data_IF_492246314152
#
_entry.id   IF_492246314152
#
_cell.length_a   1.000
_cell.length_b   1.000
_cell.length_c   1.000
_cell.angle_alpha   90.00
_cell.angle_beta   90.00
_cell.angle_gamma   90.00
#
_symmetry.space_group_name_H-M   'P 1'
#
loop_
_entity.id
_entity.type
_entity.pdbx_description
1 polymer ?
#
# COMPACT_ATOMS: atom_id res chain seq x y z
N UNK A 1 3.83 24.83 -33.74
CA UNK A 1 3.15 24.63 -32.42
C UNK A 1 4.35 25.20 -31.51
N UNK A 2 4.49 26.02 -30.41
CA UNK A 2 5.57 25.92 -29.61
C UNK A 2 6.08 24.88 -28.61
N UNK A 3 7.91 24.30 -28.90
CA UNK A 3 7.89 23.62 -27.52
C UNK A 3 8.01 24.67 -26.36
N UNK A 4 7.43 24.20 -25.76
CA UNK A 4 7.36 25.08 -24.19
C UNK A 4 8.43 23.89 -23.69
N UNK A 5 9.52 24.59 -23.44
CA UNK A 5 10.68 23.84 -22.57
C UNK A 5 10.45 24.31 -21.57
N UNK A 6 9.21 22.75 -20.64
CA UNK A 6 10.03 23.01 -19.08
C UNK A 6 10.79 23.31 -18.71
N UNK A 7 10.77 24.18 -16.95
CA UNK A 7 11.67 24.47 -16.45
C UNK A 7 13.19 23.20 -15.92
N UNK A 8 14.03 23.30 -16.32
CA UNK A 8 14.52 21.57 -15.95
C UNK A 8 14.88 21.77 -14.22
N UNK A 9 14.18 20.52 -13.36
CA UNK A 9 14.10 20.65 -11.98
C UNK A 9 15.73 20.54 -11.31
N UNK A 10 15.82 21.29 -10.06
CA UNK A 10 16.81 22.25 -9.79
C UNK A 10 17.24 20.46 -8.93
N UNK A 11 18.32 20.08 -9.00
CA UNK A 11 19.14 19.13 -8.27
C UNK A 11 18.65 18.97 -6.12
N UNK A 12 18.74 20.39 -5.75
CA UNK A 12 17.57 20.63 -4.62
C UNK A 12 15.96 19.38 -4.55
N UNK A 13 15.23 19.99 -5.94
CA UNK A 13 13.87 19.46 -6.11
C UNK A 13 14.14 17.73 -6.50
N UNK A 14 15.12 17.46 -6.80
CA UNK A 14 15.66 15.72 -7.56
C UNK A 14 15.55 15.72 -5.78
N UNK A 15 16.86 15.90 -5.00
CA UNK A 15 17.12 15.06 -4.45
C UNK A 15 15.98 14.63 -2.91
N UNK A 16 14.88 16.19 -2.67
CA UNK A 16 14.30 16.47 -2.00
C UNK A 16 12.79 14.88 -2.40
N UNK A 17 12.63 15.06 -3.85
CA UNK A 17 11.65 14.13 -4.47
C UNK A 17 12.16 12.29 -4.44
N UNK A 18 13.35 12.03 -4.14
CA UNK A 18 13.83 10.98 -3.92
C UNK A 18 13.90 10.80 -2.80
N UNK A 19 13.83 11.75 -1.89
CA UNK A 19 14.21 11.13 -0.37
C UNK A 19 12.67 10.59 0.29
N UNK A 20 11.77 11.43 -0.62
CA UNK A 20 10.41 11.42 -0.19
C UNK A 20 9.90 9.88 -0.24
N UNK A 21 10.07 9.47 -2.20
CA UNK A 21 10.12 8.45 -2.34
C UNK A 21 10.57 7.13 -1.44
N UNK A 22 11.70 7.19 -0.97
CA UNK A 22 12.16 6.37 -0.18
C UNK A 22 11.59 6.34 1.25
N UNK A 23 11.26 7.36 1.84
CA UNK A 23 10.83 7.42 3.15
C UNK A 23 9.53 6.72 3.07
N UNK A 24 8.05 7.17 2.10
CA UNK A 24 6.97 6.71 2.14
C UNK A 24 7.29 5.03 2.01
N UNK A 25 8.09 4.68 1.30
CA UNK A 25 8.43 3.18 0.49
C UNK A 25 8.98 2.36 1.90
N UNK A 26 9.34 3.45 2.95
CA UNK A 26 10.23 2.41 4.08
C UNK A 26 8.92 2.73 5.35
N UNK A 27 8.43 3.59 5.06
CA UNK A 27 6.88 3.72 6.19
C UNK A 27 6.07 2.02 5.86
N UNK A 28 6.40 1.85 4.59
CA UNK A 28 5.26 0.72 3.67
C UNK A 28 5.82 -0.45 4.05
N UNK A 29 6.80 -0.86 4.30
CA UNK A 29 7.63 -2.09 4.28
C UNK A 29 7.75 -1.85 5.81
N UNK A 30 7.85 -1.03 6.96
CA UNK A 30 7.34 -1.25 7.96
C UNK A 30 5.88 -1.73 8.36
N UNK A 31 5.33 -1.12 8.12
CA UNK A 31 3.74 -1.34 8.39
C UNK A 31 3.15 -2.78 8.19
N UNK A 32 4.34 -3.44 6.74
CA UNK A 32 4.34 -5.05 6.15
C UNK A 32 4.57 -5.49 6.94
N UNK A 33 5.66 -5.40 7.69
CA UNK A 33 6.40 -6.22 8.57
C UNK A 33 5.68 -6.10 10.30
N UNK A 34 5.45 -5.25 10.70
CA UNK A 34 4.16 -5.08 11.98
C UNK A 34 2.75 -5.73 11.83
N UNK A 35 2.35 -6.14 10.52
CA UNK A 35 0.67 -6.91 10.06
C UNK A 35 1.24 -8.23 10.14
N UNK A 36 2.57 -8.32 9.43
CA UNK A 36 3.00 -10.15 9.77
C UNK A 36 3.77 -10.38 10.75
N UNK A 37 3.81 -9.51 12.30
CA UNK A 37 3.74 -10.09 13.33
C UNK A 37 2.19 -9.79 14.20
N UNK A 38 1.44 -8.80 13.63
CA UNK A 38 0.22 -8.46 14.34
C UNK A 38 -0.90 -10.32 13.94
N UNK A 39 -0.50 -10.54 12.97
CA UNK A 39 -1.28 -11.67 12.28
C UNK A 39 -0.10 -12.85 13.00
N UNK A 40 0.55 -13.30 13.79
CA UNK A 40 0.60 -14.40 14.65
C UNK A 40 0.60 -13.75 16.32
N UNK A 41 0.82 -12.66 16.44
CA UNK A 41 0.62 -12.82 18.31
C UNK A 41 -0.73 -11.64 18.24
N UNK A 42 -1.36 -10.53 17.57
CA UNK A 42 -2.75 -10.45 18.50
C UNK A 42 -3.83 -10.19 17.29
N UNK A 43 -3.75 -10.48 15.82
CA UNK A 43 -5.00 -10.94 15.13
C UNK A 43 -5.91 -12.27 15.66
N UNK A 44 -5.25 -13.29 16.41
CA UNK A 44 -5.55 -14.53 16.57
C UNK A 44 -6.78 -13.99 17.75
N UNK A 45 -6.02 -13.36 18.77
CA UNK A 45 -6.97 -13.27 19.90
C UNK A 45 -7.88 -12.09 19.59
N UNK A 46 -7.55 -10.99 18.66
CA UNK A 46 -8.49 -9.76 18.47
C UNK A 46 -9.41 -10.05 17.36
N UNK A 47 -9.40 -11.08 16.89
CA UNK A 47 -10.21 -11.68 15.52
C UNK A 47 -11.12 -12.82 15.46
N UNK A 48 -10.37 -13.62 15.76
CA UNK A 48 -10.39 -15.00 15.70
C UNK A 48 -10.06 -16.15 17.38
N UNK A 49 -10.88 -15.13 18.32
CA UNK A 49 -10.96 -15.90 19.73
C UNK A 49 -11.24 -17.19 20.03
N UNK A 50 -12.48 -17.77 18.87
CA UNK A 50 -13.00 -18.66 19.37
C UNK A 50 -12.47 -20.08 18.30
N UNK A 51 -11.50 -19.88 17.30
CA UNK A 51 -10.75 -20.89 16.97
C UNK A 51 -9.66 -21.33 17.24
N UNK A 52 -9.12 -22.39 17.05
CA UNK A 52 -8.02 -23.33 17.42
C UNK A 52 -7.10 -22.09 17.36
N UNK A 53 -6.15 -22.16 17.96
CA UNK A 53 -4.78 -21.04 18.16
C UNK A 53 -3.70 -21.35 16.97
N UNK A 54 -3.76 -22.72 16.18
CA UNK A 54 -3.00 -22.67 15.01
C UNK A 54 -3.66 -22.08 14.11
N UNK A 55 -5.18 -22.21 14.15
CA UNK A 55 -6.00 -22.29 12.84
C UNK A 55 -6.32 -20.50 12.60
N UNK A 56 -6.47 -19.54 13.57
CA UNK A 56 -6.50 -18.52 14.20
C UNK A 56 -5.04 -17.75 13.62
N UNK A 57 -4.23 -18.35 14.01
CA UNK A 57 -3.08 -18.12 13.09
C UNK A 57 -2.02 -18.30 11.60
N UNK A 58 -2.48 -19.35 11.21
CA UNK A 58 -2.69 -19.45 9.70
C UNK A 58 -3.94 -18.30 9.20
N UNK A 59 -4.87 -17.93 9.45
CA UNK A 59 -6.39 -17.43 9.01
C UNK A 59 -5.60 -15.66 9.06
N UNK A 60 -4.74 -15.54 10.26
CA UNK A 60 -4.34 -14.45 10.22
C UNK A 60 -2.82 -13.96 9.14
N UNK A 61 -1.97 -15.33 9.05
CA UNK A 61 -1.46 -14.76 7.54
C UNK A 61 -2.16 -14.99 6.03
N UNK A 62 -3.22 -15.73 5.81
CA UNK A 62 -4.18 -15.92 4.62
C UNK A 62 -4.80 -14.02 4.70
N UNK A 63 -5.39 -13.50 5.85
CA UNK A 63 -5.28 -11.92 5.41
C UNK A 63 -4.60 -11.18 5.11
N UNK A 64 -2.89 -11.33 5.60
CA UNK A 64 -1.85 -11.10 5.03
C UNK A 64 -1.59 -11.16 3.47
N UNK A 65 -1.84 -12.32 3.41
CA UNK A 65 -1.62 -13.00 2.12
C UNK A 65 -2.21 -12.22 0.91
N UNK A 66 -3.53 -12.24 1.38
CA UNK A 66 -4.66 -11.68 0.32
C UNK A 66 -3.82 -10.24 -0.50
N UNK A 67 -3.28 -9.45 0.49
CA UNK A 67 -2.86 -8.16 -0.32
C UNK A 67 -1.89 -8.15 -1.13
N UNK A 68 -0.94 -9.65 -1.35
CA UNK A 68 -0.49 -9.84 -2.75
C UNK A 68 -1.28 -9.82 -3.95
N UNK A 69 -2.42 -10.53 -4.08
CA UNK A 69 -2.88 -10.62 -5.41
C UNK A 69 -3.33 -9.32 -6.00
N UNK A 70 -3.81 -8.00 -4.83
CA UNK A 70 -4.17 -6.55 -5.07
C UNK A 70 -3.07 -5.74 -5.71
N UNK A 71 -1.72 -6.20 -4.52
CA UNK A 71 -0.36 -5.55 -5.66
C UNK A 71 -0.73 -6.18 -7.05
N UNK A 72 -0.78 -7.14 -7.37
CA UNK A 72 -0.43 -7.44 -9.12
C UNK A 72 -1.67 -6.52 -9.48
N UNK A 73 -2.64 -6.78 -9.02
CA UNK A 73 -4.07 -5.65 -9.80
C UNK A 73 -3.53 -4.32 -9.70
N UNK A 74 -3.45 -3.64 -9.06
CA UNK A 74 -2.62 -2.18 -8.10
C UNK A 74 -1.75 -2.05 -9.73
N UNK A 75 -0.91 -2.83 -9.44
CA UNK A 75 0.37 -2.52 -10.78
C UNK A 75 -0.72 -2.63 -11.94
N UNK A 76 -1.49 -3.32 -12.50
CA UNK A 76 -1.61 -3.68 -13.76
C UNK A 76 -2.65 -1.88 -13.91
N UNK A 77 -3.57 -1.54 -13.19
CA UNK A 77 -4.44 -0.37 -13.14
C UNK A 77 -3.84 0.67 -13.00
N UNK A 78 -2.56 1.15 -12.14
CA UNK A 78 -1.49 2.31 -12.10
C UNK A 78 -1.08 2.39 -12.74
N UNK A 79 -0.28 0.87 -13.58
CA UNK A 79 0.71 1.17 -14.66
C UNK A 79 -0.66 2.22 -15.57
N UNK A 80 -1.48 1.20 -16.24
CA UNK A 80 -2.11 1.51 -16.95
C UNK A 80 -2.83 3.12 -16.77
N UNK A 81 -3.13 3.31 -15.62
CA UNK A 81 -3.65 4.73 -15.60
C UNK A 81 -2.25 6.07 -15.59
N UNK A 82 -1.31 5.30 -15.49
CA UNK A 82 -0.02 6.59 -14.79
C UNK A 82 0.81 6.64 -16.62
N UNK A 83 0.63 5.35 -17.52
CA UNK A 83 1.03 5.77 -18.50
C UNK A 83 0.00 6.78 -19.94
N UNK A 84 -1.51 6.35 -19.10
CA UNK A 84 -2.49 6.99 -19.99
C UNK A 84 -2.75 8.55 -19.55
N UNK A 85 -2.78 9.02 -18.32
CA UNK A 85 -3.00 10.01 -17.68
C UNK A 85 -1.90 11.11 -17.11
N UNK A 86 -0.80 10.40 -16.16
CA UNK A 86 0.25 10.97 -15.76
C UNK A 86 0.22 10.40 -14.52
N UNK A 87 1.99 10.22 -14.60
CA UNK A 87 2.54 9.28 -13.55
C UNK A 87 2.60 9.98 -12.19
N UNK A 88 2.55 10.88 -11.93
CA UNK A 88 2.38 11.84 -10.78
C UNK A 88 1.02 11.42 -10.23
N UNK A 89 -0.02 11.49 -11.07
CA UNK A 89 -1.61 11.29 -10.78
C UNK A 89 -1.84 9.55 -10.30
N UNK A 90 -1.25 8.87 -10.97
CA UNK A 90 -1.38 7.51 -10.54
C UNK A 90 -0.63 7.18 -8.66
N UNK A 91 0.99 7.89 -9.23
CA UNK A 91 1.25 8.09 -7.88
C UNK A 91 0.62 8.52 -6.63
N UNK A 92 0.15 9.63 -6.64
CA UNK A 92 -1.00 9.96 -5.59
C UNK A 92 -2.49 9.44 -5.22
N UNK A 93 -2.55 8.46 -6.22
CA UNK A 93 -3.84 7.81 -5.58
C UNK A 93 -3.28 6.50 -4.85
N UNK A 94 -2.32 6.12 -5.38
CA UNK A 94 -1.81 4.78 -4.74
C UNK A 94 -1.34 5.37 -3.21
N UNK A 95 -1.08 6.09 -2.73
CA UNK A 95 -0.63 6.71 -1.48
C UNK A 95 -1.85 6.75 -0.89
N UNK A 96 -3.00 7.18 -1.58
CA UNK A 96 -4.66 7.77 -0.80
C UNK A 96 -4.45 6.58 -0.41
N UNK A 97 -4.48 5.45 -1.39
CA UNK A 97 -5.00 4.12 -1.06
C UNK A 97 -4.74 3.83 -0.08
N UNK A 98 -3.21 3.78 0.32
CA UNK A 98 -2.36 2.82 1.19
C UNK A 98 -2.42 3.72 2.36
N UNK A 99 -2.76 5.06 2.44
CA UNK A 99 -3.19 5.67 3.74
C UNK A 99 -4.69 5.44 4.42
N UNK A 100 -5.64 5.11 3.26
CA UNK A 100 -7.19 4.65 3.46
C UNK A 100 -6.90 3.45 4.68
N UNK A 101 -6.41 2.44 3.74
CA UNK A 101 -6.14 0.79 4.15
C UNK A 101 -5.68 0.82 5.37
N UNK A 102 -4.82 1.44 5.60
CA UNK A 102 -3.72 1.32 6.81
C UNK A 102 -4.91 2.13 7.93
N UNK A 103 -5.27 3.19 7.93
CA UNK A 103 -6.46 4.21 8.60
C UNK A 103 -7.59 3.08 9.19
N UNK A 104 -8.18 2.45 8.05
CA UNK A 104 -9.07 1.52 8.33
C UNK A 104 -8.56 0.27 9.36
N UNK A 105 -7.69 -0.64 8.77
CA UNK A 105 -7.19 -1.74 9.78
C UNK A 105 -6.83 -0.93 11.66
N UNK A 106 -6.21 0.12 11.71
CA UNK A 106 -5.60 0.68 12.94
C UNK A 106 -7.38 0.97 13.58
N UNK A 107 -8.49 1.07 13.38
CA UNK A 107 -9.34 1.95 13.45
C UNK A 107 -10.14 0.38 13.84
N UNK A 108 -10.23 -0.89 13.00
CA UNK A 108 -11.42 -1.70 13.04
C UNK A 108 -11.83 -2.18 14.15
N UNK A 109 -12.89 -2.35 14.68
CA UNK A 109 -13.41 -2.88 15.82
C UNK A 109 -12.89 -4.82 16.02
N UNK A 110 -12.75 -5.67 17.02
CA UNK A 110 -12.24 -6.49 17.24
C UNK A 110 -13.61 -7.24 17.31
N UNK A 111 -13.53 -9.01 17.27
CA UNK A 111 -14.47 -10.10 17.33
C UNK A 111 -15.63 -9.67 18.69
N UNK A 112 -15.04 -8.87 20.14
CA UNK A 112 -16.52 -8.87 20.95
C UNK A 112 -17.36 -7.59 20.73
N UNK A 113 -16.87 -6.95 19.30
CA UNK A 113 -18.09 -5.77 19.10
C UNK A 113 -18.66 -6.37 17.81
N UNK A 114 -17.81 -6.57 16.72
CA UNK A 114 -18.53 -6.90 15.54
C UNK A 114 -18.70 -8.37 15.15
N UNK A 115 -18.60 -9.58 15.71
CA UNK A 115 -17.37 -10.31 15.57
C UNK A 115 -16.80 -10.83 14.46
N UNK A 116 -17.04 -11.74 13.61
CA UNK A 116 -16.29 -11.83 12.21
C UNK A 116 -15.86 -10.60 10.94
N UNK A 117 -17.23 -9.99 11.07
CA UNK A 117 -17.37 -8.74 10.28
C UNK A 117 -15.69 -7.87 10.87
N UNK A 118 -15.13 -7.85 11.80
CA UNK A 118 -13.87 -7.15 12.08
C UNK A 118 -12.71 -8.41 11.42
N UNK A 119 -12.84 -9.62 10.89
CA UNK A 119 -11.65 -10.02 10.01
C UNK A 119 -12.09 -9.84 8.94
N UNK A 120 -13.39 -9.70 8.36
CA UNK A 120 -13.80 -9.55 6.80
C UNK A 120 -13.30 -8.09 6.44
N UNK A 121 -13.62 -6.97 7.05
CA UNK A 121 -13.06 -5.87 6.80
C UNK A 121 -11.49 -5.51 7.13
N UNK A 122 -11.26 -6.46 8.54
CA UNK A 122 -9.85 -6.28 8.30
C UNK A 122 -9.08 -6.73 6.97
N UNK A 123 -9.48 -8.04 6.05
CA UNK A 123 -9.02 -8.69 4.71
C UNK A 123 -9.63 -7.56 3.74
N UNK A 124 -10.05 -6.88 3.92
CA UNK A 124 -11.06 -5.77 2.60
C UNK A 124 -9.77 -4.47 2.97
N UNK A 125 -9.68 -4.29 4.01
CA UNK A 125 -9.13 -3.22 4.14
C UNK A 125 -7.36 -3.34 3.49
N UNK A 126 -6.64 -4.39 4.04
CA UNK A 126 -5.65 -5.48 3.14
C UNK A 126 -5.51 -5.20 2.10
N UNK A 127 -6.28 -5.95 1.29
CA UNK A 127 -6.93 -5.75 -0.31
C UNK A 127 -7.17 -4.66 -0.66
N UNK A 128 -7.20 -3.29 -0.17
CA UNK A 128 -7.49 -2.05 -0.63
C UNK A 128 -5.88 -1.52 -0.49
N UNK A 129 -5.12 -1.60 0.65
CA UNK A 129 -3.64 -1.37 0.82
C UNK A 129 -2.93 -2.12 -0.46
N UNK A 130 -3.10 -3.04 -0.23
CA UNK A 130 -2.67 -3.84 -1.50
C UNK A 130 -2.40 -3.24 -2.89
N UNK A 131 -3.19 -2.54 -3.27
CA UNK A 131 -3.72 -2.40 -4.74
C UNK A 131 -3.11 -1.20 -4.84
N UNK A 132 -2.84 0.07 -3.94
CA UNK A 132 -2.00 1.21 -3.86
C UNK A 132 -0.88 1.04 -3.92
N UNK A 133 -0.07 -0.22 -3.14
CA UNK A 133 1.44 -0.50 -3.04
C UNK A 133 1.36 -1.22 -5.01
N UNK A 134 1.18 -1.48 -5.61
CA UNK A 134 1.03 -2.15 -6.70
C UNK A 134 1.43 -1.10 -7.41
N UNK A 135 1.24 0.01 -8.06
CA UNK A 135 1.57 0.99 -8.92
C UNK A 135 2.69 1.64 -8.38
N UNK A 136 3.08 1.74 -6.95
CA UNK A 136 4.06 2.73 -6.61
C UNK A 136 5.46 2.31 -6.84
N UNK A 137 6.12 1.10 -6.86
CA UNK A 137 7.18 0.89 -7.25
C UNK A 137 7.71 0.68 -8.59
N UNK A 138 6.63 0.59 -9.37
CA UNK A 138 6.59 1.05 -10.73
C UNK A 138 6.77 2.34 -11.33
N UNK A 139 5.90 3.47 -10.85
CA UNK A 139 5.78 4.43 -10.67
C UNK A 139 6.76 5.82 -10.65
N UNK A 140 7.17 5.40 -9.35
CA UNK A 140 8.35 6.16 -8.32
C UNK A 140 9.90 5.90 -9.35
N UNK A 141 10.06 4.54 -9.80
CA UNK A 141 11.34 4.10 -10.44
C UNK A 141 11.26 4.85 -12.12
N UNK A 142 10.16 4.58 -12.59
CA UNK A 142 9.97 5.72 -13.77
C UNK A 142 9.68 7.32 -13.61
N UNK A 143 9.11 7.49 -12.59
CA UNK A 143 9.34 8.99 -12.18
C UNK A 143 10.87 9.78 -12.09
N UNK A 144 11.84 8.75 -11.45
CA UNK A 144 12.97 8.88 -11.11
C UNK A 144 13.93 8.88 -12.33
N UNK A 145 13.31 7.71 -13.13
CA UNK A 145 14.50 7.97 -14.51
C UNK A 145 14.03 9.13 -15.36
N UNK A 146 12.99 9.32 -15.21
CA UNK A 146 12.89 10.56 -15.80
C UNK A 146 13.08 11.90 -16.08
N UNK A 147 13.16 11.99 -14.29
CA UNK A 147 13.88 13.17 -13.79
C UNK A 147 15.45 13.23 -14.03
N UNK A 148 15.87 12.16 -13.86
CA UNK A 148 17.45 11.53 -13.80
C UNK A 148 17.87 11.95 -15.41
N UNK A 149 17.05 11.65 -16.34
CA UNK A 149 17.48 12.16 -17.60
C UNK A 149 17.33 14.00 -17.89
N UNK A 150 16.58 14.49 -17.68
CA UNK A 150 16.66 15.71 -17.75
C UNK A 150 17.84 16.48 -17.21
#
# INVERSE_FOLDING_TARGET
>A
MSSESHPKPTLGFMIALALASTAGLTVEFYSFVIYGYAATLAFPKIFFPRLPEVVAIVIGFLTFAAGFPARVLGAFVFGHLGDKISRTFAFFWDLVLVGIGSTLIAVLPGYNVIGYWGAVLLTISRFIQGLGLGGEFGGATALLAEFAEY
#
